data_IF_446733010821
#
_entry.id   IF_446733010821
#
_cell.length_a   1.000
_cell.length_b   1.000
_cell.length_c   1.000
_cell.angle_alpha   90.00
_cell.angle_beta   90.00
_cell.angle_gamma   90.00
#
_symmetry.space_group_name_H-M   'P 1'
#
loop_
_entity.id
_entity.type
_entity.pdbx_description
1 polymer ?
#
# COMPACT_ATOMS: atom_id res chain seq x y z
N UNK A 1 25.25 50.25 -36.63
CA UNK A 1 24.71 48.96 -37.24
C UNK A 1 24.80 48.50 -35.81
N UNK A 2 23.23 48.16 -35.51
CA UNK A 2 23.19 46.96 -34.49
C UNK A 2 23.20 45.65 -34.89
N UNK A 3 24.16 45.02 -34.19
CA UNK A 3 23.69 43.07 -34.78
C UNK A 3 23.57 42.36 -33.45
N UNK A 4 22.42 41.79 -33.16
CA UNK A 4 21.88 40.84 -31.80
C UNK A 4 22.93 39.71 -32.20
N UNK A 5 22.99 39.28 -31.16
CA UNK A 5 23.32 38.13 -31.03
C UNK A 5 22.96 37.61 -29.22
N UNK A 6 21.89 37.31 -28.90
CA UNK A 6 21.99 37.09 -27.72
C UNK A 6 22.31 35.17 -27.52
N UNK A 7 22.07 35.05 -26.06
CA UNK A 7 21.68 33.36 -25.45
C UNK A 7 22.82 32.41 -25.99
N UNK A 8 23.65 31.95 -24.58
CA UNK A 8 23.87 30.81 -25.00
C UNK A 8 24.02 30.12 -23.27
N UNK A 9 23.01 30.41 -22.58
CA UNK A 9 23.08 29.87 -21.10
C UNK A 9 22.62 28.64 -21.47
N UNK A 10 23.19 27.62 -21.45
CA UNK A 10 22.64 26.18 -21.63
C UNK A 10 22.10 25.72 -20.15
N UNK A 11 20.73 25.46 -20.56
CA UNK A 11 19.63 25.23 -19.77
C UNK A 11 19.88 23.88 -18.74
N UNK A 12 20.89 23.80 -17.52
CA UNK A 12 20.63 22.88 -16.90
C UNK A 12 19.40 22.43 -15.51
N UNK A 13 18.51 21.81 -17.19
CA UNK A 13 17.28 21.60 -16.36
C UNK A 13 17.47 20.28 -15.16
N UNK A 14 18.00 20.50 -13.62
CA UNK A 14 17.15 19.41 -13.19
C UNK A 14 16.19 18.50 -12.97
N UNK A 15 16.73 17.55 -14.07
CA UNK A 15 15.89 16.23 -13.62
C UNK A 15 16.10 15.91 -12.10
N UNK A 16 14.95 16.94 -11.25
CA UNK A 16 14.59 16.46 -10.02
C UNK A 16 13.26 15.57 -10.52
N UNK A 17 14.18 13.89 -10.66
CA UNK A 17 13.01 12.95 -10.48
C UNK A 17 12.15 13.41 -9.16
N UNK A 18 11.14 12.99 -9.61
CA UNK A 18 10.05 13.00 -8.24
C UNK A 18 10.33 11.79 -7.88
N UNK A 19 11.40 11.26 -6.89
CA UNK A 19 11.69 10.41 -6.33
C UNK A 19 10.13 10.28 -5.15
N UNK A 20 9.38 8.98 -5.64
CA UNK A 20 8.26 9.35 -4.76
C UNK A 20 8.58 8.55 -3.72
N UNK A 21 8.74 9.27 -2.50
CA UNK A 21 8.90 8.91 -0.96
C UNK A 21 8.28 7.23 -0.96
N UNK A 22 9.50 6.66 -0.45
CA UNK A 22 9.19 5.44 0.11
C UNK A 22 7.98 5.23 0.89
N UNK A 23 7.09 5.07 0.48
CA UNK A 23 5.71 5.38 1.32
C UNK A 23 5.93 4.13 2.48
N UNK A 24 6.13 4.99 3.48
CA UNK A 24 6.08 3.69 4.87
C UNK A 24 4.70 4.23 5.47
N UNK A 25 4.58 3.40 6.13
CA UNK A 25 2.94 3.10 6.63
C UNK A 25 3.54 3.62 7.96
N UNK A 26 2.98 5.02 8.14
CA UNK A 26 2.71 5.47 9.58
C UNK A 26 2.71 4.37 10.63
N UNK A 27 3.25 4.56 12.05
CA UNK A 27 3.26 3.59 13.26
C UNK A 27 3.58 2.40 13.23
N UNK A 28 4.00 1.85 12.04
CA UNK A 28 4.72 0.37 11.94
C UNK A 28 5.79 0.31 11.35
N UNK A 29 6.77 -0.92 12.40
CA UNK A 29 7.92 -1.14 12.32
C UNK A 29 8.70 -0.80 11.07
N UNK A 30 9.75 -0.06 10.47
CA UNK A 30 10.49 0.02 9.31
C UNK A 30 10.47 -1.22 8.49
N UNK A 31 10.79 -2.54 9.37
CA UNK A 31 11.25 -4.09 9.31
C UNK A 31 9.67 -4.37 8.86
N UNK A 32 8.98 -4.30 9.71
CA UNK A 32 7.64 -5.28 8.99
C UNK A 32 7.26 -5.40 7.52
N UNK A 33 7.04 -6.26 7.12
CA UNK A 33 7.20 -6.66 5.92
C UNK A 33 5.65 -6.43 5.22
N UNK A 34 4.30 -5.72 6.02
CA UNK A 34 3.57 -4.65 5.07
C UNK A 34 4.06 -3.36 4.77
N UNK A 35 5.21 -3.05 4.98
CA UNK A 35 6.06 -1.99 4.13
C UNK A 35 6.33 -2.05 3.01
N UNK A 36 6.85 -3.14 2.96
CA UNK A 36 7.35 -3.85 1.21
C UNK A 36 6.21 -3.83 0.33
N UNK A 37 5.54 -4.12 0.81
CA UNK A 37 3.85 -4.82 0.05
C UNK A 37 3.56 -3.47 -0.12
N UNK A 38 2.85 -2.67 1.02
CA UNK A 38 2.58 -1.41 0.51
C UNK A 38 3.07 -0.43 -0.35
N UNK A 39 4.47 -0.40 -0.81
CA UNK A 39 5.16 0.21 -1.57
C UNK A 39 4.78 -0.61 -2.76
N UNK A 40 4.83 -2.03 -3.30
CA UNK A 40 4.19 -2.33 -4.41
C UNK A 40 3.15 -2.60 -4.47
N UNK A 41 2.31 -2.08 -3.59
CA UNK A 41 0.61 -1.91 -4.04
C UNK A 41 0.48 0.10 -4.83
N UNK A 42 0.98 0.46 -4.32
CA UNK A 42 0.75 1.75 -5.18
C UNK A 42 1.52 2.04 -6.35
N UNK A 43 2.10 0.80 -6.93
CA UNK A 43 2.87 0.79 -8.04
C UNK A 43 1.46 0.27 -9.31
N UNK A 44 0.88 -0.63 -8.98
CA UNK A 44 -0.47 -0.83 -9.42
C UNK A 44 -0.86 -2.66 -8.72
N UNK A 45 -1.49 -3.19 -10.00
CA UNK A 45 -1.94 -4.14 -9.43
C UNK A 45 -0.97 -5.44 -8.92
N UNK A 46 -1.39 -6.14 -8.11
CA UNK A 46 -0.78 -7.52 -7.45
C UNK A 46 -1.44 -8.59 -7.92
N UNK A 47 -0.50 -9.87 -7.97
CA UNK A 47 -0.73 -11.02 -7.76
C UNK A 47 -0.98 -11.67 -6.19
N UNK A 48 -1.79 -12.42 -5.58
CA UNK A 48 -1.53 -12.60 -4.26
C UNK A 48 -0.81 -13.73 -3.72
N UNK A 49 0.57 -13.59 -4.46
CA UNK A 49 1.55 -14.42 -4.74
C UNK A 49 2.68 -13.37 -4.13
N UNK A 50 2.30 -11.94 -4.14
CA UNK A 50 3.18 -10.73 -3.75
C UNK A 50 3.16 -10.89 -2.28
N UNK A 51 1.87 -10.62 -1.37
CA UNK A 51 1.07 -10.45 -0.64
C UNK A 51 2.08 -12.27 0.43
N UNK A 52 1.88 -13.21 -0.33
CA UNK A 52 2.17 -14.19 0.26
C UNK A 52 3.98 -14.45 0.68
N UNK A 53 4.29 -13.87 -0.44
CA UNK A 53 5.83 -13.19 -0.44
C UNK A 53 6.40 -12.60 1.11
N UNK A 54 5.59 -11.82 0.79
CA UNK A 54 5.20 -10.51 1.85
C UNK A 54 4.89 -10.78 3.42
N UNK A 55 4.77 -12.28 3.61
CA UNK A 55 4.78 -12.84 4.68
C UNK A 55 3.11 -12.47 5.09
N UNK A 56 1.95 -11.95 4.18
CA UNK A 56 0.85 -11.53 4.33
C UNK A 56 -0.04 -12.58 4.04
N UNK A 57 -1.46 -12.15 4.89
CA UNK A 57 -2.61 -12.82 4.25
C UNK A 57 -3.56 -12.54 3.13
N UNK A 58 -3.62 -13.37 1.68
CA UNK A 58 -4.50 -12.56 0.95
C UNK A 58 -5.69 -13.01 0.97
N UNK A 59 -6.10 -14.19 2.18
CA UNK A 59 -7.45 -15.03 1.77
C UNK A 59 -8.43 -13.85 2.67
N UNK A 60 -8.33 -12.95 3.61
CA UNK A 60 -9.30 -12.19 3.68
C UNK A 60 -9.66 -11.44 3.01
N UNK A 61 -11.30 -11.47 3.03
CA UNK A 61 -12.56 -10.90 1.73
C UNK A 61 -12.85 -9.73 2.39
N UNK A 62 -11.68 -8.80 1.45
CA UNK A 62 -12.06 -7.29 2.24
C UNK A 62 -13.65 -6.39 2.10
N UNK A 63 -14.54 -7.23 0.80
CA UNK A 63 -15.47 -6.92 0.71
C UNK A 63 -16.60 -7.10 2.16
N UNK A 64 -15.81 -7.91 3.13
CA UNK A 64 -16.37 -8.56 4.58
C UNK A 64 -16.46 -7.48 5.84
N UNK A 65 -14.90 -6.97 5.60
CA UNK A 65 -14.19 -6.14 6.40
C UNK A 65 -15.61 -4.77 6.17
N UNK A 66 -15.33 -4.30 4.77
CA UNK A 66 -16.28 -2.98 4.45
C UNK A 66 -17.53 -3.00 4.93
N UNK A 67 -18.26 -4.41 5.10
CA UNK A 67 -19.65 -4.55 5.38
C UNK A 67 -19.74 -4.94 6.36
N UNK A 68 -18.56 -4.93 7.30
CA UNK A 68 -18.37 -4.97 8.94
C UNK A 68 -19.06 -6.55 8.96
N UNK A 69 -18.98 -7.36 8.39
CA UNK A 69 -19.57 -8.89 8.72
C UNK A 69 -18.55 -9.44 8.90
N UNK A 70 -18.43 -10.31 10.56
CA UNK A 70 -17.19 -10.99 10.98
C UNK A 70 -15.75 -10.11 11.20
N UNK A 71 -15.43 -8.89 11.01
CA UNK A 71 -14.72 -8.11 10.94
C UNK A 71 -15.19 -6.67 10.97
N UNK A 72 -14.49 -5.87 11.92
CA UNK A 72 -14.52 -4.70 12.13
C UNK A 72 -12.67 -3.87 12.08
N UNK A 73 -13.57 -2.53 11.44
CA UNK A 73 -12.60 -2.45 10.59
C UNK A 73 -12.07 -1.19 12.46
N UNK A 74 -11.03 -1.07 12.81
CA UNK A 74 -11.11 -0.44 13.97
C UNK A 74 -10.18 1.17 14.19
N UNK A 75 -8.98 1.34 13.06
CA UNK A 75 -8.44 2.92 12.57
C UNK A 75 -7.63 2.22 11.07
N UNK A 76 -8.30 3.94 10.56
CA UNK A 76 -7.29 3.91 9.46
C UNK A 76 -5.76 4.68 9.78
N UNK A 77 -4.76 4.20 8.93
CA UNK A 77 -3.21 4.47 9.24
C UNK A 77 -3.21 5.38 8.44
N UNK A 78 -3.23 5.42 6.94
CA UNK A 78 -2.94 6.19 5.96
C UNK A 78 -4.15 5.32 4.87
N UNK A 79 -4.01 5.88 3.63
CA UNK A 79 -4.47 5.65 2.41
C UNK A 79 -4.72 4.10 1.91
N UNK A 80 -5.33 3.55 2.45
CA UNK A 80 -5.59 1.97 1.95
C UNK A 80 -5.02 1.33 3.28
N UNK A 81 -4.19 1.54 3.85
CA UNK A 81 -4.11 0.64 5.11
C UNK A 81 -4.79 0.78 6.61
N UNK A 82 -4.93 0.09 7.19
CA UNK A 82 -5.77 -0.03 8.11
C UNK A 82 -5.71 -1.15 9.19
N UNK A 83 -5.72 -0.86 10.82
CA UNK A 83 -6.25 -2.47 11.51
C UNK A 83 -7.73 -2.73 11.33
N UNK A 84 -7.93 -3.79 11.58
CA UNK A 84 -9.21 -4.44 11.66
C UNK A 84 -8.93 -6.19 12.70
N UNK A 85 -10.62 -6.40 13.14
CA UNK A 85 -10.33 -7.37 14.06
C UNK A 85 -11.32 -8.13 13.83
N UNK A 86 -10.95 -9.28 13.45
CA UNK A 86 -11.87 -11.04 13.36
C UNK A 86 -12.64 -10.74 15.07
N UNK A 87 -14.29 -10.78 14.72
CA UNK A 87 -15.18 -10.54 15.35
C UNK A 87 -15.34 -12.13 16.05
N UNK A 88 -14.55 -12.65 15.26
CA UNK A 88 -14.90 -14.29 15.59
C UNK A 88 -14.10 -14.79 16.66
N UNK A 89 -13.11 -15.22 15.93
CA UNK A 89 -11.58 -14.99 16.75
C UNK A 89 -10.76 -13.75 17.39
N UNK A 90 -11.52 -12.75 18.20
CA UNK A 90 -10.77 -11.47 18.54
C UNK A 90 -9.35 -11.35 18.24
N UNK A 91 -8.69 -11.88 17.11
CA UNK A 91 -7.61 -11.64 16.78
C UNK A 91 -7.51 -10.14 15.99
N UNK A 92 -6.43 -9.30 15.90
CA UNK A 92 -6.30 -8.04 15.26
C UNK A 92 -5.24 -7.84 13.99
N UNK A 93 -5.35 -7.33 13.32
CA UNK A 93 -4.86 -7.66 11.94
C UNK A 93 -4.14 -6.07 11.27
N UNK A 94 -3.41 -6.24 10.96
CA UNK A 94 -2.80 -5.04 9.72
C UNK A 94 -3.57 -5.56 8.58
N UNK A 95 -4.27 -4.41 7.97
CA UNK A 95 -4.69 -4.81 6.52
C UNK A 95 -3.92 -3.68 5.40
N UNK A 96 -3.59 -3.78 4.54
CA UNK A 96 -2.85 -3.23 3.33
C UNK A 96 -4.33 -3.66 1.64
N UNK A 97 -4.72 -2.62 1.45
CA UNK A 97 -5.29 -2.53 -0.03
C UNK A 97 -5.14 -2.75 -1.13
N UNK A 98 -5.39 -3.76 -1.92
CA UNK A 98 -4.65 -3.66 -3.33
C UNK A 98 -5.55 -4.49 -4.34
N UNK A 99 -5.16 -3.94 -5.52
CA UNK A 99 -6.19 -4.95 -6.50
C UNK A 99 -5.23 -5.98 -7.27
N UNK A 100 -5.69 -6.87 -7.12
CA UNK A 100 -5.78 -8.41 -7.76
C UNK A 100 -5.84 -8.62 -9.40
N UNK A 101 -5.08 -8.40 -9.75
CA UNK A 101 -4.59 -9.02 -11.12
C UNK A 101 -5.51 -10.49 -11.34
N UNK A 102 -6.73 -10.44 -12.39
CA UNK A 102 -7.47 -11.38 -12.71
C UNK A 102 -8.28 -11.68 -13.95
N UNK A 103 -7.04 -12.00 -14.79
CA UNK A 103 -7.72 -11.75 -16.11
C UNK A 103 -7.88 -10.29 -16.53
N UNK A 104 -8.57 -10.23 -17.07
CA UNK A 104 -9.15 -8.96 -17.31
C UNK A 104 -9.99 -7.83 -16.28
N UNK A 105 -10.03 -8.43 -15.13
CA UNK A 105 -10.91 -8.26 -14.32
C UNK A 105 -9.74 -7.82 -12.78
N UNK A 106 -9.97 -6.30 -12.64
CA UNK A 106 -9.54 -6.02 -11.52
C UNK A 106 -10.18 -5.86 -9.80
N UNK A 107 -9.74 -7.03 -8.68
CA UNK A 107 -10.58 -7.67 -7.97
C UNK A 107 -9.99 -6.80 -6.65
N UNK A 108 -10.57 -5.96 -6.16
CA UNK A 108 -10.32 -5.29 -4.82
C UNK A 108 -9.88 -6.16 -3.40
N UNK A 109 -8.73 -6.43 -2.99
CA UNK A 109 -7.90 -7.22 -1.97
C UNK A 109 -7.43 -6.88 -0.93
N UNK A 110 -7.32 -7.60 -0.04
CA UNK A 110 -6.46 -6.96 1.42
C UNK A 110 -5.16 -8.23 1.65
N UNK A 111 -4.25 -7.36 1.72
CA UNK A 111 -2.96 -8.58 2.57
C UNK A 111 -2.74 -8.31 4.37
N UNK A 112 -3.42 -9.37 4.49
CA UNK A 112 -3.16 -8.67 6.24
C UNK A 112 -2.19 -9.50 6.80
N UNK A 113 -1.62 -9.05 8.04
CA UNK A 113 -0.73 -9.64 8.88
C UNK A 113 -1.46 -9.57 9.80
N UNK A 114 -1.25 -10.78 10.61
CA UNK A 114 -1.68 -10.74 12.59
C UNK A 114 -0.55 -10.11 13.34
N UNK A 115 -1.13 -9.55 14.17
CA UNK A 115 -0.98 -8.22 15.28
C UNK A 115 -0.89 -9.22 16.45
N UNK A 116 0.37 -9.62 17.38
CA UNK A 116 0.36 -10.07 18.27
C UNK A 116 0.05 -8.92 19.43
N UNK A 117 -0.57 -8.90 20.07
CA UNK A 117 -1.27 -8.13 21.20
C UNK A 117 -1.71 -6.81 21.15
N UNK A 118 -2.53 -6.26 20.17
CA UNK A 118 -3.15 -5.18 20.72
C UNK A 118 -4.20 -5.57 21.59
N UNK A 119 -3.92 -5.01 22.80
CA UNK A 119 -4.89 -5.44 24.09
C UNK A 119 -4.71 -4.57 25.08
#
# INVERSE_FOLDING_TARGET
MVKNLAGWTLLLTFLAGCSVPVAQIPGIPKDHPANKFYEAAQQGMLADKVCRDNKGDPSIPTGKIQKGENYTKTEDLTAGVFHFRDNTTGKEYLGVSFLQYSGFLQIPKVCAWSEKDRG
#
